data_IF_163058110729
#
_entry.id   IF_163058110729
#
_cell.length_a   1.000
_cell.length_b   1.000
_cell.length_c   1.000
_cell.angle_alpha   90.00
_cell.angle_beta   90.00
_cell.angle_gamma   90.00
#
_symmetry.space_group_name_H-M   'P 1'
#
loop_
_entity.id
_entity.type
_entity.pdbx_description
1 polymer ?
#
# COMPACT_ATOMS: atom_id res chain seq x y z
N UNK A 1 1.21 33.05 16.32
CA UNK A 1 1.70 32.22 14.88
C UNK A 1 2.54 31.15 15.67
N UNK A 2 4.06 31.70 15.99
CA UNK A 2 4.81 30.56 16.53
C UNK A 2 3.86 29.08 18.03
N UNK A 3 3.14 30.26 18.91
CA UNK A 3 2.84 29.21 19.89
C UNK A 3 1.43 28.70 19.51
N UNK A 4 0.70 28.45 17.91
CA UNK A 4 -0.03 27.68 17.64
C UNK A 4 0.81 26.83 16.79
N UNK A 5 1.72 26.72 16.09
CA UNK A 5 2.80 25.35 15.38
C UNK A 5 3.20 24.67 16.55
N UNK A 6 3.57 25.41 17.95
CA UNK A 6 4.15 24.36 18.64
C UNK A 6 2.99 23.91 19.25
N UNK A 7 1.66 24.13 19.53
CA UNK A 7 0.83 22.97 20.06
C UNK A 7 0.72 21.92 18.78
N UNK A 8 0.41 22.46 17.80
CA UNK A 8 0.06 21.20 16.58
C UNK A 8 1.77 20.42 16.81
N UNK A 9 2.14 20.64 16.83
CA UNK A 9 3.46 20.11 16.81
C UNK A 9 3.29 19.22 18.06
N UNK A 10 3.52 19.79 19.16
CA UNK A 10 3.29 18.91 20.86
C UNK A 10 1.47 18.01 20.33
N UNK A 11 1.17 18.14 19.63
CA UNK A 11 -0.09 17.07 19.69
C UNK A 11 0.21 16.19 18.72
N UNK A 12 0.60 16.33 17.93
CA UNK A 12 1.63 14.85 17.22
C UNK A 12 1.79 13.95 17.76
N UNK A 13 2.06 14.19 18.90
CA UNK A 13 3.07 13.29 19.66
C UNK A 13 1.92 12.21 20.12
N UNK A 14 0.72 12.91 21.03
CA UNK A 14 -0.28 11.89 21.54
C UNK A 14 -1.44 10.97 20.30
N UNK A 15 -1.29 11.93 19.31
CA UNK A 15 -2.08 11.61 17.78
C UNK A 15 -1.42 10.18 17.55
N UNK A 16 0.19 10.23 17.39
CA UNK A 16 0.80 8.91 17.14
C UNK A 16 0.76 7.63 17.97
N UNK A 17 1.01 8.45 19.87
CA UNK A 17 0.84 7.16 20.16
C UNK A 17 -0.45 6.50 20.31
N UNK A 18 -1.68 7.37 20.44
CA UNK A 18 -3.12 6.50 20.33
C UNK A 18 -2.96 5.66 18.79
N UNK A 19 -3.08 6.33 17.80
CA UNK A 19 -2.45 5.38 16.28
C UNK A 19 -1.78 4.20 16.75
N UNK A 20 -0.47 4.43 17.52
CA UNK A 20 -0.04 3.17 17.75
C UNK A 20 -0.56 2.28 18.56
N UNK A 21 -1.58 2.75 19.64
CA UNK A 21 -2.02 1.75 20.22
C UNK A 21 -3.19 1.02 19.40
N UNK A 22 -4.07 1.75 18.91
CA UNK A 22 -4.93 1.51 18.59
C UNK A 22 -4.23 0.05 17.38
N UNK A 23 -3.30 0.55 16.59
CA UNK A 23 -2.98 -0.57 15.78
C UNK A 23 -2.43 -1.95 16.45
N UNK A 24 -0.98 -1.67 17.72
CA UNK A 24 -1.06 -3.09 18.55
C UNK A 24 -2.03 -3.52 18.94
N UNK A 25 -3.19 -3.00 19.09
CA UNK A 25 -4.49 -3.42 19.89
C UNK A 25 -5.43 -4.66 18.78
N UNK A 26 -5.20 -3.61 17.61
CA UNK A 26 -5.85 -4.56 16.60
C UNK A 26 -4.99 -5.77 16.09
N UNK A 27 -3.51 -5.79 15.99
CA UNK A 27 -3.11 -6.73 15.89
C UNK A 27 -2.76 -8.14 16.59
N UNK A 28 -3.43 -7.79 17.92
CA UNK A 28 -3.44 -8.62 18.41
C UNK A 28 -4.84 -9.25 18.31
N UNK A 29 -5.60 -8.99 18.09
CA UNK A 29 -7.07 -9.56 17.67
C UNK A 29 -7.37 -10.24 16.45
N UNK A 30 -6.13 -9.72 15.08
CA UNK A 30 -6.11 -9.79 13.89
C UNK A 30 -5.59 -11.63 13.50
N UNK A 31 -6.38 -12.61 13.27
CA UNK A 31 -5.60 -14.41 12.92
C UNK A 31 -4.43 -13.77 11.45
N UNK A 32 -3.49 -14.50 11.81
CA UNK A 32 -2.72 -14.42 10.73
C UNK A 32 -1.25 -13.63 11.45
N UNK A 33 -0.96 -13.78 12.59
CA UNK A 33 0.02 -13.09 13.12
C UNK A 33 0.91 -13.78 12.28
N UNK A 34 2.94 -13.28 12.69
CA UNK A 34 3.89 -13.81 11.72
C UNK A 34 3.98 -15.06 11.98
N UNK A 35 3.59 -15.56 13.31
CA UNK A 35 3.81 -16.88 13.10
C UNK A 35 2.80 -17.95 12.23
N UNK A 36 1.86 -17.49 12.18
CA UNK A 36 1.28 -17.68 11.30
C UNK A 36 1.66 -18.07 10.00
N UNK A 37 1.91 -16.81 9.51
CA UNK A 37 2.98 -16.90 8.41
C UNK A 37 3.71 -17.53 7.90
N UNK A 38 4.55 -17.85 8.88
CA UNK A 38 5.65 -18.91 8.80
C UNK A 38 5.12 -19.60 8.55
N UNK A 39 4.37 -20.32 8.95
CA UNK A 39 4.26 -21.34 9.00
C UNK A 39 2.61 -21.70 7.63
N UNK A 40 2.47 -21.17 6.91
CA UNK A 40 1.45 -21.06 5.94
C UNK A 40 3.08 -20.92 4.54
N UNK A 41 4.09 -20.80 4.88
CA UNK A 41 4.83 -20.72 3.65
C UNK A 41 5.61 -22.10 3.96
N UNK A 42 6.02 -22.42 4.98
CA UNK A 42 6.41 -23.81 4.83
C UNK A 42 5.60 -24.83 4.74
N UNK A 43 4.50 -25.00 5.02
CA UNK A 43 3.20 -25.75 4.61
C UNK A 43 3.01 -25.55 2.42
N UNK A 44 3.02 -23.79 2.27
CA UNK A 44 2.84 -23.92 0.78
C UNK A 44 4.47 -24.52 0.26
N UNK A 45 5.52 -24.53 0.69
CA UNK A 45 6.25 -25.06 -0.05
C UNK A 45 6.70 -26.88 -0.04
N UNK A 46 6.29 -27.04 0.92
CA UNK A 46 6.21 -28.45 1.54
C UNK A 46 4.89 -28.89 0.71
N UNK A 47 3.44 -28.41 0.04
CA UNK A 47 2.49 -28.76 -0.93
C UNK A 47 3.41 -29.44 -2.46
N UNK A 48 3.93 -28.43 -2.52
CA UNK A 48 4.50 -28.04 -3.82
C UNK A 48 5.72 -29.05 -3.80
N UNK A 49 6.10 -29.35 -2.90
CA UNK A 49 7.58 -30.54 -3.06
C UNK A 49 7.09 -31.59 -2.46
N UNK A 50 5.74 -31.98 -2.37
CA UNK A 50 4.99 -33.08 -2.23
C UNK A 50 4.19 -33.39 -3.59
N UNK A 51 3.94 -32.51 -4.57
CA UNK A 51 3.39 -32.21 -5.49
C UNK A 51 4.80 -32.87 -6.74
N UNK A 52 5.78 -32.34 -6.18
CA UNK A 52 6.96 -32.54 -7.44
C UNK A 52 7.53 -34.19 -7.57
N UNK A 53 7.22 -34.40 -5.99
CA UNK A 53 8.01 -35.89 -5.40
C UNK A 53 7.05 -37.29 -5.89
N UNK A 54 6.13 -36.82 -5.85
CA UNK A 54 4.62 -37.69 -6.06
C UNK A 54 4.69 -38.71 -4.75
N UNK A 55 4.59 -38.11 -3.96
CA UNK A 55 4.42 -39.01 -2.73
C UNK A 55 2.82 -38.75 -2.21
N UNK A 56 2.39 -40.08 -2.66
CA UNK A 56 1.00 -40.53 -2.33
C UNK A 56 0.87 -41.20 -0.69
N UNK A 57 1.14 -40.66 0.25
CA UNK A 57 0.92 -41.11 1.12
C UNK A 57 0.02 -40.43 2.34
N UNK A 58 -1.27 -40.62 2.26
CA UNK A 58 -1.81 -39.81 3.05
C UNK A 58 -2.01 -41.05 4.27
N UNK A 59 -0.53 -40.41 5.22
CA UNK A 59 -0.70 -41.16 6.83
C UNK A 59 -1.28 -39.98 7.46
N UNK A 60 -3.09 -40.63 8.00
CA UNK A 60 -3.85 -40.00 9.01
C UNK A 60 -2.50 -40.15 9.93
N UNK A 61 -1.67 -39.24 10.80
CA UNK A 61 -1.60 -39.52 11.81
C UNK A 61 -2.09 -37.84 12.89
N UNK A 62 -3.02 -38.82 13.56
CA UNK A 62 -3.78 -38.11 14.61
C UNK A 62 -2.53 -37.83 15.47
N UNK A 63 -1.61 -36.31 14.85
CA UNK A 63 -1.34 -35.06 16.03
C UNK A 63 -2.75 -34.51 16.67
N UNK A 64 -2.08 -34.83 18.15
CA UNK A 64 -3.07 -33.93 19.28
C UNK A 64 -2.03 -32.87 19.48
N UNK A 65 -2.63 -31.93 18.19
CA UNK A 65 -1.28 -30.56 18.04
C UNK A 65 -2.33 -29.22 18.90
N UNK A 66 -1.57 -28.81 19.21
CA UNK A 66 -2.73 -27.52 20.02
C UNK A 66 -2.88 -26.72 18.94
N UNK A 67 -4.61 -26.92 18.67
CA UNK A 67 -5.10 -26.09 18.04
C UNK A 67 -4.65 -23.99 18.24
N UNK A 68 -3.58 -23.79 18.23
CA UNK A 68 -3.42 -22.05 18.19
C UNK A 68 -3.10 -21.64 17.39
N UNK A 69 -2.45 -21.94 16.60
CA UNK A 69 -2.16 -21.56 15.25
C UNK A 69 -2.93 -22.44 13.94
N UNK A 70 -3.57 -21.65 12.86
CA UNK A 70 -3.76 -22.22 11.53
C UNK A 70 -2.73 -22.46 11.37
N UNK A 71 -2.23 -23.62 10.76
CA UNK A 71 -1.12 -24.07 9.83
C UNK A 71 0.10 -25.01 10.92
N UNK A 72 -0.74 -24.94 11.87
CA UNK A 72 0.92 -25.74 12.95
C UNK A 72 0.59 -27.31 12.68
N UNK A 73 0.07 -28.14 12.12
CA UNK A 73 -0.34 -29.62 11.94
C UNK A 73 1.04 -30.03 11.25
N UNK A 74 1.27 -30.62 12.27
CA UNK A 74 2.81 -31.71 11.44
C UNK A 74 4.20 -30.83 12.00
N UNK A 75 4.05 -29.56 12.42
CA UNK A 75 5.20 -29.02 13.21
C UNK A 75 5.71 -29.54 14.84
N UNK A 76 6.89 -29.65 15.38
CA UNK A 76 7.24 -30.05 16.54
C UNK A 76 6.68 -29.00 17.15
N UNK A 77 6.10 -28.75 18.30
CA UNK A 77 5.82 -28.35 19.12
C UNK A 77 7.10 -27.11 19.75
N UNK A 78 7.88 -27.45 19.53
CA UNK A 78 9.47 -26.83 20.23
C UNK A 78 9.48 -25.84 19.19
N UNK A 79 9.50 -26.23 17.69
CA UNK A 79 9.77 -25.36 16.97
C UNK A 79 9.06 -24.08 16.60
N UNK A 80 7.56 -24.61 17.44
CA UNK A 80 6.67 -23.30 17.15
C UNK A 80 6.59 -22.30 18.47
N UNK A 81 7.62 -23.11 19.69
CA UNK A 81 7.80 -22.06 20.68
C UNK A 81 9.29 -21.38 20.44
N UNK A 82 9.95 -21.88 19.79
CA UNK A 82 10.98 -21.34 18.83
C UNK A 82 10.87 -19.94 18.20
N UNK A 83 9.90 -19.93 17.62
CA UNK A 83 9.17 -19.21 16.17
C UNK A 83 8.82 -17.76 17.64
N UNK A 84 7.80 -18.52 18.00
CA UNK A 84 7.00 -17.21 19.49
C UNK A 84 8.27 -16.44 20.02
N UNK A 85 9.17 -17.35 20.44
CA UNK A 85 10.39 -16.52 21.47
C UNK A 85 11.28 -15.32 20.40
N UNK A 86 11.41 -16.24 18.71
CA UNK A 86 11.90 -14.83 18.43
C UNK A 86 10.98 -14.02 17.83
N UNK A 87 9.83 -14.01 17.92
CA UNK A 87 9.37 -12.70 17.75
C UNK A 87 8.73 -11.96 18.89
N UNK A 88 9.22 -12.71 19.81
CA UNK A 88 9.10 -11.95 21.26
C UNK A 88 7.20 -12.28 21.82
N UNK A 89 6.08 -12.79 21.25
CA UNK A 89 5.12 -13.77 21.47
C UNK A 89 5.02 -14.12 22.52
N UNK A 90 6.23 -14.64 23.33
CA UNK A 90 6.13 -15.17 24.38
C UNK A 90 6.32 -14.02 25.76
N UNK A 91 5.53 -12.83 25.73
CA UNK A 91 5.91 -11.62 26.64
C UNK A 91 4.79 -11.16 26.63
N UNK A 92 3.95 -10.84 27.96
CA UNK A 92 3.08 -10.22 27.99
C UNK A 92 2.74 -8.98 27.13
N UNK A 93 1.58 -8.48 26.60
CA UNK A 93 1.18 -7.12 25.65
C UNK A 93 1.54 -6.10 25.98
N UNK A 94 1.48 -5.77 27.37
CA UNK A 94 2.12 -4.61 27.51
C UNK A 94 3.74 -4.25 27.26
N UNK A 95 4.28 -4.92 27.70
CA UNK A 95 6.16 -5.75 27.73
C UNK A 95 6.43 -5.55 26.38
N UNK A 96 5.78 -6.27 25.37
CA UNK A 96 5.46 -6.17 23.98
C UNK A 96 5.20 -4.84 23.05
N UNK A 97 4.34 -4.09 23.80
CA UNK A 97 4.17 -2.85 23.24
C UNK A 97 5.06 -1.92 23.75
N UNK A 98 5.43 -1.73 24.78
CA UNK A 98 6.74 -0.70 25.63
C UNK A 98 8.35 -1.23 24.73
N UNK A 99 8.20 -2.40 24.54
CA UNK A 99 9.70 -2.79 23.74
C UNK A 99 9.55 -2.22 21.80
N UNK A 100 8.27 -2.41 21.37
CA UNK A 100 7.91 -1.89 20.26
C UNK A 100 7.91 -0.72 20.14
N UNK A 101 7.82 0.34 21.01
CA UNK A 101 7.63 2.26 20.88
C UNK A 101 8.93 2.19 21.59
N UNK A 102 9.58 2.05 22.05
CA UNK A 102 11.29 2.02 21.99
C UNK A 102 12.00 1.62 21.10
N UNK A 103 11.87 0.89 20.48
CA UNK A 103 12.33 0.67 19.19
C UNK A 103 11.68 1.41 18.13
N UNK A 104 10.98 1.64 17.96
CA UNK A 104 10.40 3.07 16.70
C UNK A 104 10.78 4.26 16.91
N UNK A 105 11.22 4.56 18.47
CA UNK A 105 12.16 5.75 18.84
C UNK A 105 12.79 5.82 18.01
N UNK A 106 13.88 4.48 18.03
CA UNK A 106 15.24 4.60 17.82
C UNK A 106 15.31 4.35 15.92
N UNK A 107 14.09 4.56 15.34
CA UNK A 107 13.79 4.26 13.95
C UNK A 107 14.23 2.97 13.19
N UNK A 108 14.25 1.80 14.16
CA UNK A 108 14.47 0.36 14.52
C UNK A 108 12.77 -0.04 14.03
N UNK A 109 12.53 -0.41 12.59
CA UNK A 109 10.98 -1.09 12.42
C UNK A 109 11.31 -2.56 12.07
N UNK A 110 12.28 -3.11 12.68
CA UNK A 110 12.39 -4.84 12.00
C UNK A 110 12.92 -4.29 10.85
N UNK A 111 12.66 -5.76 10.65
CA UNK A 111 13.07 -6.69 9.25
C UNK A 111 11.77 -7.04 8.61
N UNK A 112 11.53 -7.25 7.26
CA UNK A 112 10.06 -8.08 6.24
C UNK A 112 10.14 -8.89 6.64
N UNK A 113 9.62 -9.29 7.03
CA UNK A 113 9.18 -10.94 6.97
C UNK A 113 9.29 -11.69 5.47
N UNK A 114 8.50 -10.90 4.59
CA UNK A 114 8.22 -11.25 3.09
C UNK A 114 9.39 -11.68 2.77
N UNK A 115 10.30 -10.41 3.06
CA UNK A 115 11.37 -9.93 2.01
C UNK A 115 12.69 -9.97 2.55
N UNK A 116 13.09 -10.27 3.99
CA UNK A 116 14.21 -10.02 4.72
C UNK A 116 15.06 -9.11 4.72
N UNK A 117 14.43 -8.08 4.39
CA UNK A 117 15.30 -6.44 4.39
C UNK A 117 14.48 -5.72 5.57
N UNK A 118 15.23 -4.50 5.74
CA UNK A 118 14.82 -3.82 6.54
C UNK A 118 13.73 -2.82 6.44
N UNK A 119 12.63 -3.06 6.93
CA UNK A 119 11.82 -2.36 6.66
C UNK A 119 11.55 -0.48 6.73
N UNK A 120 13.11 0.21 7.36
CA UNK A 120 13.40 1.44 6.66
C UNK A 120 14.12 1.60 5.72
N UNK A 121 14.40 0.21 4.76
CA UNK A 121 15.18 0.25 3.74
C UNK A 121 14.27 0.14 2.76
N UNK A 122 13.10 -1.22 2.86
CA UNK A 122 11.74 -0.83 2.07
C UNK A 122 11.09 0.19 1.67
N UNK A 123 10.69 1.16 2.90
CA UNK A 123 10.36 2.03 3.09
C UNK A 123 10.70 3.70 1.96
N UNK A 124 12.44 3.46 2.09
CA UNK A 124 13.05 4.66 1.72
C UNK A 124 12.88 3.64 -0.13
N UNK A 125 13.19 2.61 -0.48
CA UNK A 125 12.87 2.15 -1.87
C UNK A 125 11.68 2.56 -2.35
N UNK A 126 10.27 2.78 -1.74
CA UNK A 126 8.95 3.09 -2.32
C UNK A 126 8.76 4.31 -2.34
N UNK A 127 9.83 4.93 -0.94
CA UNK A 127 9.30 6.89 -1.19
C UNK A 127 9.18 7.44 -2.33
N UNK A 128 10.33 7.31 -3.54
CA UNK A 128 10.33 7.84 -4.56
C UNK A 128 9.05 7.53 -5.24
N UNK A 129 8.58 6.51 -5.62
CA UNK A 129 7.27 6.38 -5.98
C UNK A 129 5.94 6.98 -5.77
N UNK A 130 6.09 6.68 -4.32
CA UNK A 130 4.81 7.71 -3.54
C UNK A 130 4.51 8.90 -3.58
N UNK A 131 5.88 9.46 -3.57
CA UNK A 131 6.07 10.94 -3.56
C UNK A 131 5.54 11.64 -4.87
N UNK A 132 5.99 10.94 -6.14
CA UNK A 132 6.16 10.78 -7.67
C UNK A 132 4.30 11.10 -7.72
N UNK A 133 3.82 9.87 -7.32
CA UNK A 133 2.32 9.95 -7.79
C UNK A 133 1.70 10.77 -6.86
N UNK A 134 2.06 10.94 -5.14
CA UNK A 134 1.12 12.27 -4.84
C UNK A 134 1.13 13.50 -5.03
N UNK A 135 2.62 14.04 -5.44
CA UNK A 135 2.88 15.31 -5.42
C UNK A 135 2.17 15.48 -7.31
N UNK A 136 2.48 14.91 -8.07
CA UNK A 136 1.52 14.98 -9.65
C UNK A 136 0.30 15.27 -9.91
N UNK A 137 -0.55 13.61 -9.02
CA UNK A 137 -2.19 13.40 -8.58
C UNK A 137 -2.08 14.96 -8.14
N UNK A 138 -1.93 15.09 -6.80
CA UNK A 138 -2.15 16.62 -6.23
C UNK A 138 -2.15 17.47 -7.27
N UNK A 139 -0.77 17.73 -7.72
CA UNK A 139 -0.81 18.94 -8.84
C UNK A 139 -1.81 19.35 -9.67
N UNK A 140 -2.15 17.95 -10.47
CA UNK A 140 -3.19 17.82 -11.74
C UNK A 140 -4.72 18.15 -11.28
N UNK A 141 -4.67 17.58 -10.17
CA UNK A 141 -6.23 17.75 -9.84
C UNK A 141 -6.65 19.14 -9.47
N UNK A 142 -5.63 20.02 -8.64
CA UNK A 142 -5.80 21.08 -8.18
C UNK A 142 -5.72 22.30 -9.62
N UNK A 143 -4.62 22.15 -10.35
CA UNK A 143 -4.27 22.13 -11.32
C UNK A 143 -5.69 22.77 -12.63
N UNK A 144 -6.25 21.50 -12.47
CA UNK A 144 -7.84 21.12 -13.49
C UNK A 144 -8.78 21.56 -12.92
N UNK A 145 -8.99 20.87 -11.87
CA UNK A 145 -10.29 21.08 -10.82
C UNK A 145 -10.49 22.69 -10.05
N UNK A 146 -9.56 23.37 -9.69
CA UNK A 146 -9.73 24.99 -9.29
C UNK A 146 -10.24 25.78 -10.42
N UNK A 147 -9.63 25.78 -11.45
CA UNK A 147 -10.13 26.59 -12.84
C UNK A 147 -11.26 25.82 -12.96
N UNK A 148 -11.49 24.72 -13.27
CA UNK A 148 -13.08 24.40 -13.71
C UNK A 148 -14.16 24.44 -12.50
N UNK A 149 -14.01 24.51 -11.89
CA UNK A 149 -15.14 24.70 -10.48
C UNK A 149 -14.95 26.18 -10.63
N UNK A 150 -14.23 26.89 -10.31
CA UNK A 150 -14.18 28.54 -10.12
C UNK A 150 -15.31 28.80 -12.07
N UNK A 151 -15.27 28.57 -13.34
CA UNK A 151 -15.65 28.67 -14.25
C UNK A 151 -17.16 28.01 -14.16
N UNK A 152 -17.68 26.90 -13.64
CA UNK A 152 -18.48 26.43 -13.41
C UNK A 152 -19.77 27.40 -12.47
N UNK A 153 -18.62 27.69 -11.62
CA UNK A 153 -19.81 28.75 -10.39
C UNK A 153 -19.93 29.93 -11.37
N UNK A 154 -19.16 30.84 -11.93
CA UNK A 154 -19.17 31.81 -12.93
C UNK A 154 -20.49 31.70 -13.69
N UNK A 155 -20.74 30.09 -13.99
CA UNK A 155 -21.48 29.62 -15.36
C UNK A 155 -22.71 28.73 -14.57
N UNK A 156 -23.14 29.00 -12.94
CA UNK A 156 -24.24 28.30 -12.54
C UNK A 156 -25.26 27.94 -13.53
N UNK A 157 -26.03 27.01 -13.43
CA UNK A 157 -27.26 26.68 -14.89
C UNK A 157 -27.08 26.53 -16.19
N UNK A 158 -25.78 27.44 -16.49
CA UNK A 158 -25.73 26.84 -18.31
C UNK A 158 -25.53 25.61 -18.70
N UNK A 159 -25.45 25.48 -19.74
CA UNK A 159 -25.07 24.10 -20.50
C UNK A 159 -23.88 23.42 -20.23
N UNK A 160 -23.18 24.33 -20.06
CA UNK A 160 -21.18 24.20 -19.76
C UNK A 160 -21.15 23.54 -18.48
N UNK A 161 -22.11 24.10 -17.79
CA UNK A 161 -22.17 23.58 -16.22
C UNK A 161 -22.65 22.48 -16.13
N UNK A 162 -23.92 22.06 -16.76
CA UNK A 162 -24.76 20.69 -16.80
C UNK A 162 -23.79 19.94 -17.53
N UNK A 163 -23.53 19.90 -18.65
CA UNK A 163 -22.09 18.79 -18.91
C UNK A 163 -21.58 18.62 -18.57
N UNK A 164 -20.38 19.45 -17.99
CA UNK A 164 -19.38 19.84 -17.22
C UNK A 164 -19.71 18.37 -15.84
N UNK A 165 -20.22 19.02 -15.20
CA UNK A 165 -21.65 18.11 -14.11
C UNK A 165 -21.47 16.41 -14.29
N UNK A 166 -22.36 16.79 -15.04
CA UNK A 166 -22.48 14.97 -15.34
C UNK A 166 -21.09 14.29 -15.82
N UNK A 167 -20.38 15.05 -17.27
CA UNK A 167 -18.92 14.20 -17.11
C UNK A 167 -17.99 13.71 -15.71
N UNK A 168 -18.19 14.95 -14.94
CA UNK A 168 -17.59 14.76 -13.44
C UNK A 168 -17.90 13.83 -12.74
N UNK A 169 -19.61 13.84 -12.91
CA UNK A 169 -20.04 12.83 -11.32
C UNK A 169 -19.91 11.22 -12.45
N UNK A 170 -20.08 10.86 -13.67
CA UNK A 170 -19.69 10.09 -14.31
C UNK A 170 -18.03 9.15 -13.74
N UNK A 171 -17.35 10.21 -14.19
CA UNK A 171 -15.63 9.89 -13.74
C UNK A 171 -15.56 9.72 -12.07
N UNK A 172 -16.47 9.89 -11.37
CA UNK A 172 -16.76 10.16 -10.06
C UNK A 172 -17.01 8.82 -9.76
N UNK A 173 -18.44 8.50 -10.45
CA UNK A 173 -19.03 6.88 -10.46
C UNK A 173 -18.35 5.48 -10.81
N UNK A 174 -17.17 5.88 -11.46
CA UNK A 174 -16.36 4.51 -11.30
C UNK A 174 -14.94 4.47 -10.77
N UNK A 175 -15.19 3.43 -9.78
CA UNK A 175 -13.80 2.97 -8.76
C UNK A 175 -12.53 3.10 -9.04
N UNK A 176 -11.33 3.80 -8.44
CA UNK A 176 -10.16 4.57 -9.57
C UNK A 176 -9.46 3.06 -9.51
N UNK A 177 -9.62 2.10 -8.70
CA UNK A 177 -9.02 0.75 -9.11
C UNK A 177 -9.50 -0.14 -10.47
N UNK A 178 -10.42 -0.22 -10.54
CA UNK A 178 -10.95 -0.82 -11.77
C UNK A 178 -10.90 0.48 -12.95
N UNK A 179 -10.83 1.87 -12.63
CA UNK A 179 -10.23 2.34 -14.12
C UNK A 179 -8.51 1.88 -14.23
N UNK A 180 -8.31 1.87 -12.91
CA UNK A 180 -6.83 1.48 -13.16
C UNK A 180 -6.45 0.31 -13.98
N UNK A 181 -7.13 -0.64 -13.41
CA UNK A 181 -7.53 -2.28 -14.50
C UNK A 181 -7.37 -2.06 -15.70
N UNK A 182 -8.08 -1.43 -16.02
CA UNK A 182 -8.76 -0.66 -17.58
C UNK A 182 -7.70 0.00 -18.11
N UNK A 183 -7.01 0.54 -17.64
CA UNK A 183 -5.96 1.20 -18.34
C UNK A 183 -4.76 0.87 -18.57
N UNK A 184 -4.41 -0.55 -17.66
CA UNK A 184 -3.66 -1.28 -17.73
C UNK A 184 -3.64 -2.25 -18.76
N UNK A 185 -4.91 -3.13 -18.64
CA UNK A 185 -5.49 -4.06 -19.73
C UNK A 185 -5.37 -3.46 -21.22
N UNK A 186 -5.50 -2.46 -20.99
CA UNK A 186 -5.97 -1.78 -22.74
C UNK A 186 -4.62 -0.99 -23.07
N UNK A 187 -3.16 -0.63 -22.13
CA UNK A 187 -2.76 0.18 -22.56
C UNK A 187 -1.48 -0.19 -22.14
N UNK A 188 -1.02 -1.20 -21.62
CA UNK A 188 0.15 -1.65 -20.97
C UNK A 188 0.32 -3.28 -20.89
N UNK A 189 -1.11 -4.22 -20.85
CA UNK A 189 -0.73 -5.34 -20.63
C UNK A 189 -0.77 -6.45 -21.44
N UNK A 190 -0.46 -5.95 -22.45
CA UNK A 190 0.17 -6.33 -23.63
C UNK A 190 -1.00 -7.62 -24.72
N UNK A 191 -2.71 -7.33 -23.77
CA UNK A 191 -3.56 -7.61 -24.86
C UNK A 191 -4.47 -6.99 -25.45
N UNK A 192 -3.64 -5.50 -25.54
CA UNK A 192 -4.16 -4.57 -26.74
C UNK A 192 -3.30 -3.65 -26.81
N UNK A 193 -2.69 -2.82 -26.69
CA UNK A 193 -1.80 -1.62 -26.62
C UNK A 193 -0.76 -1.81 -26.18
N UNK A 194 0.57 -2.07 -26.13
CA UNK A 194 1.36 -1.36 -25.60
C UNK A 194 2.31 -0.31 -25.70
N UNK A 195 1.47 0.55 -24.87
CA UNK A 195 2.02 1.94 -25.54
C UNK A 195 2.68 2.78 -24.38
N UNK A 196 2.17 2.04 -22.86
CA UNK A 196 2.90 2.48 -21.93
C UNK A 196 3.72 1.61 -20.87
N UNK A 197 4.58 1.78 -20.28
CA UNK A 197 5.33 0.52 -19.19
C UNK A 197 4.26 0.14 -18.55
N UNK A 198 4.70 -1.26 -18.34
CA UNK A 198 3.70 -2.13 -17.08
C UNK A 198 4.14 -1.84 -15.94
N UNK A 199 5.57 -1.32 -15.68
CA UNK A 199 6.12 -1.68 -14.16
C UNK A 199 7.31 -0.60 -13.99
N UNK A 200 7.36 -0.13 -13.36
CA UNK A 200 8.73 0.62 -12.77
C UNK A 200 8.37 1.81 -12.70
N UNK A 201 9.46 3.24 -12.19
CA UNK A 201 9.36 4.71 -12.61
C UNK A 201 10.19 4.85 -13.98
N UNK A 202 11.03 4.25 -13.77
CA UNK A 202 12.05 4.63 -15.11
C UNK A 202 12.69 3.33 -16.12
N UNK A 203 12.98 3.68 -17.26
CA UNK A 203 12.94 2.09 -18.04
C UNK A 203 14.48 1.87 -17.58
N UNK A 204 14.52 0.79 -17.82
CA UNK A 204 16.08 -0.29 -17.99
C UNK A 204 17.11 0.87 -18.84
N UNK A 205 17.96 1.08 -18.79
CA UNK A 205 19.09 2.20 -19.26
C UNK A 205 18.62 3.32 -19.00
N UNK A 206 17.79 3.76 -17.77
CA UNK A 206 17.75 5.46 -18.17
C UNK A 206 18.80 6.08 -17.74
N UNK A 207 19.89 5.52 -17.01
CA UNK A 207 21.05 6.29 -16.39
C UNK A 207 21.96 6.62 -17.92
N UNK A 208 21.69 5.92 -19.07
CA UNK A 208 22.50 6.54 -20.74
C UNK A 208 21.57 7.37 -20.93
N UNK A 209 20.44 7.71 -20.39
CA UNK A 209 19.57 8.92 -21.31
C UNK A 209 19.94 10.29 -20.87
N UNK A 210 19.84 10.91 -22.48
CA UNK A 210 20.28 12.63 -22.20
C UNK A 210 19.29 12.96 -21.28
N UNK A 211 19.39 14.43 -20.84
CA UNK A 211 18.16 14.78 -19.54
C UNK A 211 16.89 15.04 -20.00
N UNK A 212 16.60 15.51 -21.10
CA UNK A 212 15.29 15.74 -21.91
C UNK A 212 14.49 13.79 -21.96
N UNK A 213 15.76 13.17 -22.37
CA UNK A 213 15.39 11.42 -22.01
C UNK A 213 14.13 11.21 -21.22
N UNK A 214 15.22 11.30 -19.88
CA UNK A 214 14.98 10.76 -18.66
C UNK A 214 13.42 11.56 -18.10
N UNK A 215 13.43 12.87 -18.66
CA UNK A 215 12.49 13.77 -18.10
C UNK A 215 11.43 12.74 -19.10
N UNK A 216 10.99 12.67 -19.99
CA UNK A 216 10.49 11.84 -20.83
C UNK A 216 10.01 10.40 -20.30
N UNK A 217 10.74 9.69 -20.28
CA UNK A 217 11.05 8.52 -19.71
C UNK A 217 9.92 8.23 -18.41
N UNK A 218 10.24 8.96 -17.22
CA UNK A 218 9.82 9.15 -16.09
C UNK A 218 8.21 9.71 -16.53
N UNK A 219 7.92 10.46 -16.71
CA UNK A 219 6.45 10.89 -17.21
C UNK A 219 5.84 10.16 -18.50
N UNK A 220 6.28 9.09 -18.85
CA UNK A 220 5.62 8.44 -19.77
C UNK A 220 5.37 6.79 -18.39
N UNK A 221 6.13 6.65 -17.83
CA UNK A 221 5.58 5.98 -16.87
C UNK A 221 5.14 6.41 -15.65
N UNK A 222 4.79 7.43 -15.35
CA UNK A 222 3.63 8.21 -14.24
C UNK A 222 2.08 8.55 -15.26
N UNK A 223 2.81 8.26 -16.09
CA UNK A 223 1.39 8.70 -17.11
C UNK A 223 -0.27 7.77 -16.51
N UNK A 224 -0.39 6.70 -16.86
CA UNK A 224 -0.81 5.85 -15.97
C UNK A 224 -1.50 5.64 -15.31
N UNK A 225 -0.57 5.76 -14.37
CA UNK A 225 -0.87 5.43 -12.66
C UNK A 225 -1.54 6.94 -12.12
N UNK A 226 -0.79 8.31 -12.78
CA UNK A 226 -1.26 9.74 -12.50
C UNK A 226 -2.74 9.70 -13.14
N UNK A 227 -3.31 9.31 -14.21
CA UNK A 227 -4.23 9.22 -14.67
C UNK A 227 -5.46 8.39 -13.95
N UNK A 228 -5.21 7.36 -13.19
CA UNK A 228 -5.71 6.69 -12.58
C UNK A 228 -5.97 7.44 -11.40
N UNK A 229 -5.64 7.71 -10.65
CA UNK A 229 -5.43 8.57 -9.30
C UNK A 229 -6.23 9.71 -9.42
N UNK A 230 -6.00 10.97 -10.21
CA UNK A 230 -6.59 11.90 -10.41
C UNK A 230 -8.21 11.69 -10.92
N UNK A 231 -8.68 10.81 -11.28
CA UNK A 231 -10.13 11.15 -11.76
C UNK A 231 -11.15 11.30 -10.80
N UNK A 232 -10.82 10.66 -9.73
CA UNK A 232 -12.34 10.54 -8.34
C UNK A 232 -11.55 11.71 -7.80
N UNK A 233 -10.33 12.15 -7.34
CA UNK A 233 -10.29 13.36 -6.70
C UNK A 233 -10.51 14.84 -7.64
N UNK A 234 -10.71 14.51 -8.65
CA UNK A 234 -10.77 15.74 -9.42
C UNK A 234 -12.01 16.02 -9.59
N UNK A 235 -13.11 14.90 -9.66
CA UNK A 235 -14.18 15.32 -9.54
C UNK A 235 -14.72 16.07 -8.24
N UNK A 236 -14.33 15.31 -6.85
CA UNK A 236 -14.56 15.88 -5.58
C UNK A 236 -14.37 17.08 -5.53
N UNK A 237 -12.84 17.78 -5.89
CA UNK A 237 -12.86 19.21 -5.78
C UNK A 237 -13.03 20.20 -6.88
N UNK A 238 -14.03 19.73 -8.25
CA UNK A 238 -14.26 20.36 -9.10
C UNK A 238 -15.53 20.99 -8.20
N UNK A 239 -16.15 19.49 -8.07
CA UNK A 239 -17.33 20.20 -6.88
C UNK A 239 -17.52 20.75 -5.80
N UNK A 240 -16.58 20.81 -4.91
CA UNK A 240 -16.45 21.44 -3.73
C UNK A 240 -15.80 22.75 -4.12
N UNK A 241 -15.06 23.39 -5.46
CA UNK A 241 -14.60 24.23 -5.79
C UNK A 241 -15.81 25.40 -6.40
N UNK A 242 -16.74 24.50 -6.70
CA UNK A 242 -17.59 25.39 -7.27
C UNK A 242 -19.28 25.87 -6.61
N UNK A 243 -18.88 25.16 -5.61
CA UNK A 243 -20.00 25.27 -4.27
C UNK A 243 -19.71 26.33 -3.39
#
# INVERSE_FOLDING_TARGET
MVAYIIRRLLLVIPTLLGVMVVNFALIQFVPGGPVEQVLAQLEGEGDVFAAITGGDDAGIGESVGNDQYAGARGLPQEYIEQLEREFGLDRPPLERFTRMMWKYMQFDFGESYFRSIKVVDLVLEKMPVSISLGLWSTLLIYLVSIPLGVRKAMRDGSTFDTVTSALVIVGYGIPSFLFAIMLLVLFAGGSYWQIFPLRGLTSNGFEELSLLGKIGDYFWHMALPIFASVISGFATLTLLTKN
#
